data_IF_695871988270
#
_entry.id   IF_695871988270
#
_cell.length_a   1.000
_cell.length_b   1.000
_cell.length_c   1.000
_cell.angle_alpha   90.00
_cell.angle_beta   90.00
_cell.angle_gamma   90.00
#
_symmetry.space_group_name_H-M   'P 1'
#
loop_
_entity.id
_entity.type
_entity.pdbx_description
1 polymer ?
#
# COMPACT_ATOMS: atom_id res chain seq x y z
N UNK A 1 53.81 49.84 23.20
CA UNK A 1 53.41 50.68 22.43
C UNK A 1 51.89 50.30 22.45
N UNK A 2 51.31 50.41 23.68
CA UNK A 2 49.81 50.14 23.50
C UNK A 2 48.98 50.99 22.46
N UNK A 3 48.11 50.33 21.67
CA UNK A 3 46.69 50.92 21.09
C UNK A 3 45.50 49.92 20.88
N UNK A 4 45.29 50.16 22.34
CA UNK A 4 43.11 49.73 21.91
C UNK A 4 42.25 50.93 20.84
N UNK A 5 41.70 50.34 19.96
CA UNK A 5 39.87 50.54 20.32
C UNK A 5 39.43 49.93 19.76
N UNK A 6 38.19 49.11 19.89
CA UNK A 6 37.39 48.70 18.67
C UNK A 6 36.63 47.51 19.23
N UNK A 7 35.62 47.64 20.44
CA UNK A 7 34.85 46.63 20.29
C UNK A 7 33.57 46.86 19.44
N UNK A 8 33.20 45.96 18.66
CA UNK A 8 32.07 45.66 18.27
C UNK A 8 31.56 43.91 18.97
N UNK A 9 30.86 44.16 19.72
CA UNK A 9 29.80 43.01 20.48
C UNK A 9 28.72 42.63 19.41
N UNK A 10 28.83 41.33 18.92
CA UNK A 10 27.46 40.48 19.01
C UNK A 10 27.42 39.32 18.77
N UNK A 11 27.05 38.34 19.79
CA UNK A 11 26.88 36.76 20.02
C UNK A 11 26.20 36.33 18.90
N UNK A 12 26.61 35.84 17.95
CA UNK A 12 26.16 34.55 16.91
C UNK A 12 25.69 33.75 17.68
N UNK A 13 24.76 33.75 18.33
CA UNK A 13 23.86 32.60 18.80
C UNK A 13 23.52 31.34 17.38
N UNK A 14 24.45 30.90 17.45
CA UNK A 14 24.55 29.49 16.29
C UNK A 14 22.92 28.30 16.99
N UNK A 15 21.87 29.28 16.88
CA UNK A 15 20.65 28.12 17.20
C UNK A 15 20.93 27.39 16.03
N UNK A 16 21.02 25.85 16.02
CA UNK A 16 20.57 24.80 15.32
C UNK A 16 19.10 24.36 15.54
N UNK A 17 18.70 25.27 15.33
CA UNK A 17 16.81 24.92 15.11
C UNK A 17 17.04 23.45 14.23
N UNK A 18 17.06 22.60 14.57
CA UNK A 18 16.27 20.81 14.31
C UNK A 18 14.97 21.65 13.28
N UNK A 19 14.71 21.69 12.88
CA UNK A 19 13.62 21.67 11.87
C UNK A 19 13.08 20.04 11.38
N UNK A 20 12.08 19.77 12.21
CA UNK A 20 10.86 18.22 12.09
C UNK A 20 10.84 18.34 10.35
N UNK A 21 11.68 17.09 9.70
CA UNK A 21 11.19 17.13 8.19
C UNK A 21 10.00 16.22 8.57
N UNK A 22 8.38 16.82 9.19
CA UNK A 22 7.30 16.81 8.66
C UNK A 22 6.37 17.98 7.90
N UNK A 23 6.76 18.42 6.69
CA UNK A 23 6.30 19.32 5.80
C UNK A 23 4.99 18.24 4.96
N UNK A 24 3.83 18.27 4.64
CA UNK A 24 2.84 17.42 4.38
C UNK A 24 3.65 17.96 2.30
N UNK A 25 3.15 16.48 1.80
CA UNK A 25 3.34 16.83 0.29
C UNK A 25 2.70 18.05 -0.47
N UNK A 26 3.46 18.88 -1.17
CA UNK A 26 3.15 19.67 -1.96
C UNK A 26 1.91 19.79 -2.83
N UNK A 27 0.82 19.76 -2.23
CA UNK A 27 -0.27 20.05 -3.41
C UNK A 27 -0.33 21.17 -3.84
N UNK A 28 -0.25 20.61 -5.45
CA UNK A 28 0.05 21.87 -6.94
C UNK A 28 -1.26 22.44 -6.04
N UNK A 29 -1.43 23.77 -5.92
CA UNK A 29 -2.77 24.57 -6.07
C UNK A 29 -2.86 24.81 -7.63
N UNK A 30 -5.12 25.56 -7.52
CA UNK A 30 -5.01 25.91 -8.73
C UNK A 30 -4.14 27.04 -8.95
N UNK A 31 -3.80 27.27 -8.13
CA UNK A 31 -2.73 28.86 -8.34
C UNK A 31 -1.66 28.97 -9.20
N UNK A 32 -1.12 27.64 -8.41
CA UNK A 32 0.41 27.13 -9.25
C UNK A 32 0.16 27.37 -10.84
N UNK A 33 -0.58 26.87 -11.25
CA UNK A 33 -1.41 26.53 -12.57
C UNK A 33 -1.28 27.69 -13.61
N UNK A 34 -1.83 29.01 -13.62
CA UNK A 34 -3.34 30.06 -14.44
C UNK A 34 -2.80 29.60 -15.66
N UNK A 35 -1.96 29.44 -16.38
CA UNK A 35 -1.66 28.88 -17.51
C UNK A 35 -2.90 27.62 -18.24
N UNK A 36 -3.08 26.50 -17.55
CA UNK A 36 -4.27 25.47 -17.95
C UNK A 36 -5.88 25.79 -17.66
N UNK A 37 -6.82 25.32 -18.93
CA UNK A 37 -8.22 25.77 -19.34
C UNK A 37 -8.82 24.54 -18.14
N UNK A 38 -9.87 25.08 -17.94
CA UNK A 38 -10.64 24.53 -17.03
C UNK A 38 -10.74 22.71 -17.45
N UNK A 39 -10.96 22.53 -18.59
CA UNK A 39 -10.73 20.91 -18.82
C UNK A 39 -9.83 20.18 -18.77
N UNK A 40 -8.24 21.12 -19.15
CA UNK A 40 -6.99 20.89 -19.10
C UNK A 40 -6.85 20.05 -17.53
N UNK A 41 -7.42 21.26 -16.45
CA UNK A 41 -7.01 21.23 -14.86
C UNK A 41 -7.64 20.12 -14.74
N UNK A 42 -9.40 19.68 -14.84
CA UNK A 42 -9.83 18.66 -14.60
C UNK A 42 -9.74 17.23 -15.19
N UNK A 43 -8.80 17.15 -16.63
CA UNK A 43 -7.73 16.17 -16.62
C UNK A 43 -6.59 15.86 -16.10
N UNK A 44 -6.19 16.40 -15.27
CA UNK A 44 -4.75 16.17 -14.46
C UNK A 44 -5.33 15.63 -13.10
N UNK A 45 -6.66 15.79 -12.67
CA UNK A 45 -7.38 15.03 -11.48
C UNK A 45 -7.23 13.48 -10.98
N UNK A 46 -7.71 13.09 -12.50
CA UNK A 46 -7.81 11.48 -12.26
C UNK A 46 -6.58 11.14 -12.51
N UNK A 47 -5.14 11.68 -12.65
CA UNK A 47 -3.85 11.17 -13.23
C UNK A 47 -3.09 11.00 -12.02
N UNK A 48 -3.59 11.52 -10.82
CA UNK A 48 -2.76 11.80 -9.88
C UNK A 48 -2.57 10.32 -9.22
N UNK A 49 -3.53 9.34 -9.68
CA UNK A 49 -3.54 8.00 -8.29
C UNK A 49 -3.08 6.38 -8.87
N UNK A 50 -1.65 6.50 -8.92
CA UNK A 50 -1.41 5.15 -9.40
C UNK A 50 -0.30 5.05 -8.31
N UNK A 51 0.91 5.92 -7.85
CA UNK A 51 1.58 5.48 -6.48
C UNK A 51 1.23 6.63 -5.65
N UNK A 52 0.46 6.78 -5.28
CA UNK A 52 0.25 7.85 -4.20
C UNK A 52 -1.37 7.74 -3.91
N UNK A 53 -1.89 7.05 -2.49
CA UNK A 53 -3.01 6.63 -2.11
C UNK A 53 -4.29 5.89 -2.97
N UNK A 54 -4.26 4.45 -2.79
CA UNK A 54 -5.76 4.28 -3.07
C UNK A 54 -5.76 2.94 -3.83
N UNK A 55 -4.92 2.34 -5.01
CA UNK A 55 -4.50 1.27 -5.18
C UNK A 55 -3.74 0.40 -4.66
N UNK A 56 -3.62 -0.81 -4.11
CA UNK A 56 -2.92 -1.85 -3.92
C UNK A 56 -1.90 -2.24 -5.19
N UNK A 57 -0.31 -1.66 -5.01
CA UNK A 57 0.67 -2.27 -5.93
C UNK A 57 0.15 -3.60 -6.58
N UNK A 58 -0.98 -4.74 -6.03
CA UNK A 58 -0.79 -5.85 -7.15
C UNK A 58 -1.92 -5.54 -7.67
N UNK A 59 -2.76 -4.68 -7.91
CA UNK A 59 -3.71 -4.51 -8.81
C UNK A 59 -3.00 -3.72 -9.95
N UNK A 60 -2.14 -2.80 -9.72
CA UNK A 60 -1.69 -1.65 -10.85
C UNK A 60 -0.53 -2.71 -11.41
N UNK A 61 -0.14 -3.38 -10.75
CA UNK A 61 1.15 -4.86 -11.16
C UNK A 61 -0.27 -5.59 -12.40
N UNK A 62 -0.89 -6.11 -12.19
CA UNK A 62 -2.17 -7.10 -12.97
C UNK A 62 -2.38 -5.93 -14.15
N UNK A 63 -3.23 -4.73 -13.91
CA UNK A 63 -3.13 -4.06 -15.30
C UNK A 63 -1.96 -4.21 -15.98
N UNK A 64 -0.55 -3.40 -15.50
CA UNK A 64 0.73 -3.30 -16.50
C UNK A 64 0.84 -5.19 -17.14
N UNK A 65 0.65 -6.16 -16.91
CA UNK A 65 0.85 -7.45 -16.85
C UNK A 65 0.37 -7.46 -18.02
N UNK A 66 -1.41 -7.20 -18.14
CA UNK A 66 -2.42 -7.47 -19.11
C UNK A 66 -1.88 -6.31 -20.33
N UNK A 67 -1.61 -5.57 -19.99
CA UNK A 67 -1.56 -4.54 -20.74
C UNK A 67 -0.34 -4.61 -21.77
N UNK A 68 1.25 -5.13 -20.70
CA UNK A 68 2.29 -5.99 -22.21
C UNK A 68 1.79 -7.01 -22.85
N UNK A 69 0.96 -8.13 -22.21
CA UNK A 69 0.66 -9.11 -22.61
C UNK A 69 -0.61 -8.53 -24.41
N UNK A 70 -1.14 -7.53 -23.77
CA UNK A 70 -2.33 -7.24 -24.50
C UNK A 70 -1.18 -6.48 -26.34
N UNK A 71 -0.37 -5.43 -25.41
CA UNK A 71 0.58 -5.24 -27.06
C UNK A 71 1.97 -6.16 -27.32
N UNK A 72 1.72 -7.07 -26.98
CA UNK A 72 2.69 -8.29 -26.85
C UNK A 72 4.33 -7.86 -26.87
N UNK A 73 4.61 -7.18 -25.48
CA UNK A 73 5.61 -6.32 -25.48
C UNK A 73 6.53 -7.73 -25.01
N UNK A 74 7.66 -8.34 -26.02
CA UNK A 74 8.40 -9.43 -25.30
C UNK A 74 9.80 -8.97 -24.86
N UNK A 75 10.90 -7.93 -24.83
CA UNK A 75 12.04 -7.39 -24.93
C UNK A 75 11.88 -7.34 -23.20
N UNK A 76 12.70 -7.33 -22.43
CA UNK A 76 12.85 -7.18 -20.86
C UNK A 76 12.87 -5.80 -20.63
N UNK A 77 13.79 -5.28 -21.74
CA UNK A 77 13.88 -3.33 -20.91
C UNK A 77 12.86 -2.95 -21.48
N UNK A 78 12.52 -3.29 -22.67
CA UNK A 78 11.01 -2.45 -23.10
C UNK A 78 9.60 -2.98 -22.37
N UNK A 79 9.72 -3.61 -21.49
CA UNK A 79 8.69 -4.25 -20.57
C UNK A 79 8.70 -3.32 -19.09
N UNK A 80 10.27 -2.92 -19.23
CA UNK A 80 10.80 -2.27 -18.09
C UNK A 80 10.14 -0.89 -18.55
N UNK A 81 10.60 -0.46 -19.21
CA UNK A 81 10.66 1.42 -20.17
C UNK A 81 8.77 1.51 -19.86
N UNK A 82 8.26 0.35 -20.69
CA UNK A 82 6.76 0.32 -20.59
C UNK A 82 5.98 0.79 -19.19
N UNK A 83 6.01 -0.07 -18.17
CA UNK A 83 6.20 -0.34 -16.94
C UNK A 83 6.38 1.30 -16.24
N UNK A 84 7.74 1.73 -16.39
CA UNK A 84 8.00 3.10 -15.52
C UNK A 84 7.29 3.86 -16.24
N UNK A 85 6.90 3.94 -17.43
CA UNK A 85 6.15 4.91 -18.15
C UNK A 85 4.71 5.64 -17.63
N UNK A 86 4.20 4.11 -17.23
CA UNK A 86 2.49 3.79 -16.49
C UNK A 86 3.09 4.11 -15.27
N UNK A 87 3.95 5.07 -14.03
CA UNK A 87 4.14 5.08 -12.64
C UNK A 87 3.70 6.34 -12.81
N UNK A 88 2.88 6.53 -11.97
CA UNK A 88 2.48 7.94 -11.37
C UNK A 88 2.98 8.55 -9.83
N UNK A 89 2.85 9.50 -9.74
CA UNK A 89 3.33 10.35 -8.34
C UNK A 89 5.17 9.57 -7.94
N UNK A 90 4.94 9.13 -6.49
CA UNK A 90 6.25 8.91 -5.87
C UNK A 90 7.05 7.80 -6.64
N UNK A 91 6.85 7.07 -7.32
CA UNK A 91 6.88 5.74 -7.61
C UNK A 91 7.87 5.94 -9.10
N UNK A 92 7.03 6.70 -9.62
CA UNK A 92 7.51 7.82 -10.93
C UNK A 92 9.12 8.32 -10.75
N UNK A 93 8.76 8.80 -9.61
CA UNK A 93 10.29 9.96 -8.93
C UNK A 93 11.30 9.03 -8.59
N UNK A 94 10.87 7.92 -7.92
CA UNK A 94 11.89 7.09 -7.64
C UNK A 94 12.56 6.20 -8.22
N UNK A 95 11.39 5.50 -9.32
CA UNK A 95 12.17 4.18 -10.66
C UNK A 95 13.29 5.44 -11.39
N UNK A 96 12.55 6.64 -11.61
CA UNK A 96 13.79 7.78 -12.38
C UNK A 96 14.82 7.90 -11.92
N UNK A 97 14.66 8.34 -10.76
CA UNK A 97 15.70 8.35 -9.96
C UNK A 97 16.33 7.49 -9.50
N UNK A 98 16.39 6.20 -9.29
CA UNK A 98 17.16 4.63 -9.71
C UNK A 98 18.21 4.69 -11.10
N UNK A 99 17.37 4.84 -12.02
CA UNK A 99 17.46 4.86 -13.68
C UNK A 99 19.04 5.76 -13.80
N UNK A 100 18.90 7.03 -13.32
CA UNK A 100 19.47 8.31 -13.44
C UNK A 100 21.16 7.78 -12.67
N UNK A 101 20.90 7.28 -11.69
CA UNK A 101 21.88 6.95 -10.81
C UNK A 101 22.74 4.99 -11.23
N UNK A 102 21.70 4.89 -11.88
CA UNK A 102 22.62 3.38 -12.25
C UNK A 102 21.15 3.11 -13.64
N UNK A 103 21.96 3.18 -14.90
CA UNK A 103 20.99 2.70 -16.33
C UNK A 103 20.99 1.34 -16.04
N UNK A 104 21.40 0.69 -15.50
CA UNK A 104 21.01 -1.08 -15.49
C UNK A 104 20.53 -1.17 -14.12
N UNK A 105 19.86 -0.33 -13.32
CA UNK A 105 19.43 -1.05 -12.37
C UNK A 105 18.33 -1.90 -12.03
N UNK A 106 17.01 -1.78 -13.58
CA UNK A 106 16.54 -2.48 -13.43
C UNK A 106 16.55 -3.48 -14.92
N UNK A 107 17.56 -4.88 -14.79
CA UNK A 107 18.17 -5.36 -15.93
C UNK A 107 16.77 -6.58 -16.19
N UNK A 108 15.75 -6.50 -15.84
CA UNK A 108 15.00 -7.26 -16.11
C UNK A 108 13.06 -6.91 -15.59
N UNK A 109 12.27 -7.23 -15.97
CA UNK A 109 10.77 -7.33 -15.70
C UNK A 109 10.58 -7.43 -14.65
N UNK A 110 10.64 -8.50 -14.06
CA UNK A 110 10.92 -9.33 -12.86
C UNK A 110 11.78 -8.57 -11.43
N UNK A 111 13.03 -8.37 -11.99
CA UNK A 111 14.00 -7.58 -11.31
C UNK A 111 12.91 -5.83 -10.99
N UNK A 112 12.38 -5.30 -11.80
CA UNK A 112 11.42 -4.20 -11.55
C UNK A 112 10.64 -4.50 -10.59
N UNK A 113 9.44 -5.53 -10.73
CA UNK A 113 8.87 -5.88 -9.76
C UNK A 113 8.86 -5.72 -8.53
N UNK A 114 10.21 -6.75 -8.12
CA UNK A 114 10.61 -6.66 -7.14
C UNK A 114 11.46 -5.63 -6.25
N UNK A 115 11.83 -4.83 -6.54
CA UNK A 115 12.01 -3.50 -6.27
C UNK A 115 11.28 -2.57 -5.84
N UNK A 116 10.52 -3.01 -6.86
CA UNK A 116 9.35 -1.49 -7.20
C UNK A 116 8.22 -2.36 -5.72
N UNK A 117 8.15 -3.50 -5.50
CA UNK A 117 7.67 -3.98 -4.33
C UNK A 117 8.34 -3.35 -2.82
N UNK A 118 10.07 -4.05 -2.93
CA UNK A 118 10.43 -3.38 -1.61
C UNK A 118 10.16 -1.95 -1.24
N UNK A 119 9.83 -0.89 -2.27
CA UNK A 119 10.01 0.63 -1.84
C UNK A 119 8.71 0.74 -1.72
N UNK A 120 7.44 -0.09 -2.43
CA UNK A 120 6.34 0.60 -2.26
C UNK A 120 5.34 -0.39 -1.61
N UNK A 121 5.98 -1.56 -0.89
CA UNK A 121 5.58 -2.57 0.17
C UNK A 121 5.66 -2.16 1.25
N UNK A 122 5.19 -1.76 2.35
CA UNK A 122 5.18 -1.48 3.72
C UNK A 122 6.24 -2.66 4.05
N UNK A 123 7.36 -1.85 4.63
CA UNK A 123 8.20 -3.31 4.98
C UNK A 123 7.96 -3.78 6.01
N UNK A 124 6.76 -3.90 6.75
CA UNK A 124 5.99 -4.78 7.98
C UNK A 124 5.06 -5.30 7.72
N UNK A 125 4.43 -5.37 6.70
CA UNK A 125 3.01 -6.11 6.02
C UNK A 125 2.77 -7.53 6.95
N UNK A 126 3.74 -8.22 6.19
CA UNK A 126 3.36 -9.74 6.60
C UNK A 126 3.35 -9.66 8.72
N UNK A 127 3.95 -9.30 9.28
CA UNK A 127 3.98 -9.03 11.18
C UNK A 127 2.88 -8.40 11.22
N UNK A 128 2.06 -7.05 10.24
CA UNK A 128 1.06 -6.70 11.14
C UNK A 128 0.28 -7.11 10.46
N UNK A 129 -0.26 -7.74 9.07
CA UNK A 129 -1.19 -8.31 9.05
C UNK A 129 -1.42 -9.83 9.79
N UNK A 130 -0.25 -10.62 9.85
CA UNK A 130 -0.41 -11.38 11.09
C UNK A 130 -0.99 -10.93 12.34
N UNK A 131 -0.50 -10.12 12.93
CA UNK A 131 -1.07 -9.57 14.56
C UNK A 131 -2.47 -9.04 14.56
N UNK A 132 -2.56 -8.04 12.91
CA UNK A 132 -4.08 -8.14 12.87
C UNK A 132 -4.80 -9.04 12.65
N UNK A 133 -4.50 -9.71 11.84
CA UNK A 133 -5.41 -11.26 11.81
C UNK A 133 -5.24 -12.07 13.30
N UNK A 134 -4.70 -12.26 13.83
CA UNK A 134 -4.44 -13.15 15.08
C UNK A 134 -5.32 -11.94 16.39
N UNK A 135 -5.30 -10.57 16.07
CA UNK A 135 -6.54 -9.79 17.17
C UNK A 135 -7.45 -9.68 16.28
N UNK A 136 -8.06 -10.03 15.10
CA UNK A 136 -9.33 -9.60 14.53
C UNK A 136 -10.63 -9.96 15.11
N UNK A 137 -11.97 -9.01 15.00
CA UNK A 137 -12.58 -9.15 15.81
C UNK A 137 -13.86 -8.54 14.70
N UNK A 138 -14.90 -9.07 14.88
CA UNK A 138 -15.97 -8.72 13.84
C UNK A 138 -16.79 -7.23 14.48
N UNK A 139 -16.34 -7.03 15.78
CA UNK A 139 -16.91 -5.55 16.27
C UNK A 139 -18.08 -5.11 15.63
N UNK A 140 -18.94 -4.12 15.33
CA UNK A 140 -19.38 -3.53 14.73
C UNK A 140 -19.98 -3.49 12.60
N UNK A 141 -19.20 -4.75 12.30
CA UNK A 141 -19.35 -4.97 10.87
C UNK A 141 -20.22 -5.75 10.65
N UNK A 142 -21.00 -6.45 9.68
CA UNK A 142 -21.40 -7.67 9.21
C UNK A 142 -20.60 -8.63 9.14
N UNK A 143 -21.34 -10.09 8.84
CA UNK A 143 -20.09 -10.98 8.29
C UNK A 143 -19.59 -11.16 7.30
N UNK A 144 -20.33 -9.96 5.95
CA UNK A 144 -19.77 -9.86 4.61
C UNK A 144 -18.34 -9.44 5.07
N UNK A 145 -18.01 -7.86 5.22
CA UNK A 145 -17.24 -6.72 5.63
C UNK A 145 -16.36 -7.96 6.60
N UNK A 146 -16.55 -8.31 7.27
CA UNK A 146 -15.88 -9.19 8.10
C UNK A 146 -15.18 -10.34 7.80
N UNK A 147 -15.41 -10.73 6.83
CA UNK A 147 -14.77 -11.76 6.08
C UNK A 147 -14.10 -11.46 5.09
N UNK A 148 -14.47 -10.02 4.55
CA UNK A 148 -13.00 -9.80 3.83
C UNK A 148 -12.24 -9.17 4.47
N UNK A 149 -12.08 -8.63 5.16
CA UNK A 149 -11.04 -8.17 5.94
C UNK A 149 -10.36 -9.18 6.49
N UNK A 150 -10.76 -10.78 6.91
CA UNK A 150 -9.81 -12.05 7.11
C UNK A 150 -9.28 -12.29 6.03
N UNK A 151 -10.03 -12.65 4.59
CA UNK A 151 -9.04 -12.76 3.59
C UNK A 151 -8.00 -11.50 3.19
N UNK A 152 -8.66 -10.47 3.36
CA UNK A 152 -7.24 -9.54 3.02
C UNK A 152 -6.04 -9.68 3.89
N UNK A 153 -5.99 -10.10 5.15
CA UNK A 153 -5.33 -10.28 5.69
C UNK A 153 -4.49 -11.40 6.07
N UNK A 154 -4.61 -12.71 5.71
CA UNK A 154 -4.28 -13.59 5.07
C UNK A 154 -3.84 -14.02 3.76
N UNK A 155 -4.53 -12.70 3.11
CA UNK A 155 -3.73 -12.82 1.58
C UNK A 155 -1.97 -11.92 1.36
N UNK A 156 -2.27 -11.13 2.79
CA UNK A 156 -0.88 -10.38 2.62
C UNK A 156 0.22 -10.99 3.32
N UNK A 157 -0.22 -12.38 4.01
CA UNK A 157 0.60 -13.40 4.38
C UNK A 157 1.04 -13.93 3.60
N UNK A 158 2.09 -13.89 2.91
CA UNK A 158 3.06 -15.00 1.73
C UNK A 158 4.00 -15.42 2.15
N UNK A 159 5.23 -15.07 2.88
CA UNK A 159 6.07 -15.90 2.71
C UNK A 159 6.31 -16.91 3.93
N UNK A 160 5.17 -17.38 5.07
CA UNK A 160 4.96 -18.08 6.15
C UNK A 160 3.58 -17.89 6.36
N UNK A 161 2.95 -18.41 5.42
CA UNK A 161 1.27 -18.73 5.62
C UNK A 161 1.00 -19.19 7.19
N UNK A 162 -0.07 -18.70 7.64
CA UNK A 162 -0.56 -18.98 8.83
C UNK A 162 -1.05 -20.26 8.36
N UNK A 163 -1.49 -21.58 9.65
CA UNK A 163 -2.01 -23.21 9.05
C UNK A 163 -3.55 -22.30 9.59
N UNK A 164 -3.85 -23.35 8.49
CA UNK A 164 -5.93 -23.22 8.64
C UNK A 164 -6.28 -23.63 9.94
N UNK A 165 -6.00 -24.37 10.78
CA UNK A 165 -6.31 -24.63 11.86
C UNK A 165 -6.80 -23.20 12.65
N UNK A 166 -5.57 -22.27 12.77
CA UNK A 166 -5.37 -21.14 12.94
C UNK A 166 -6.30 -20.49 12.51
N UNK A 167 -6.30 -20.37 11.46
CA UNK A 167 -7.12 -19.22 10.95
C UNK A 167 -8.53 -19.36 11.02
N UNK A 168 -8.74 -21.00 11.32
CA UNK A 168 -10.83 -21.10 11.42
C UNK A 168 -10.63 -20.49 12.89
N UNK A 169 -9.66 -20.86 13.73
CA UNK A 169 -9.93 -20.21 15.09
C UNK A 169 -10.11 -19.26 15.33
N UNK A 170 -9.33 -18.38 14.88
CA UNK A 170 -9.35 -16.92 14.89
C UNK A 170 -10.17 -16.49 14.07
N UNK A 171 -10.76 -16.88 12.98
CA UNK A 171 -11.91 -16.19 12.26
C UNK A 171 -13.32 -16.25 13.67
N UNK A 172 -13.51 -17.53 13.48
CA UNK A 172 -14.70 -18.03 14.62
C UNK A 172 -14.78 -17.45 16.05
N UNK A 173 -13.41 -17.02 16.84
CA UNK A 173 -13.15 -16.20 18.03
C UNK A 173 -13.40 -14.70 17.76
N UNK A 174 -13.04 -14.62 16.49
CA UNK A 174 -13.75 -12.69 16.55
C UNK A 174 -14.82 -12.52 16.19
N UNK A 175 -15.81 -13.75 15.91
CA UNK A 175 -17.16 -13.10 15.53
C UNK A 175 -18.03 -13.02 16.86
N UNK A 176 -18.66 -12.35 16.60
CA UNK A 176 -19.46 -11.64 17.27
C UNK A 176 -20.45 -12.51 17.78
N UNK A 177 -20.95 -12.97 19.19
CA UNK A 177 -21.69 -13.51 20.10
C UNK A 177 -23.15 -13.59 19.58
N UNK A 178 -23.77 -14.60 18.75
CA UNK A 178 -24.71 -14.74 18.14
C UNK A 178 -24.83 -16.77 17.47
N UNK A 179 -26.09 -16.55 16.70
CA UNK A 179 -26.38 -17.67 15.80
C UNK A 179 -25.02 -17.81 14.93
N UNK A 180 -24.83 -16.97 14.19
CA UNK A 180 -23.53 -17.72 13.06
C UNK A 180 -22.57 -18.51 13.83
N UNK A 181 -22.19 -17.28 14.95
CA UNK A 181 -20.64 -17.87 15.66
C UNK A 181 -21.26 -19.60 16.60
N UNK A 182 -22.37 -19.33 17.04
CA UNK A 182 -22.95 -20.97 17.93
C UNK A 182 -23.18 -21.98 16.59
N UNK A 183 -23.52 -21.89 15.27
CA UNK A 183 -23.49 -22.47 14.40
C UNK A 183 -22.39 -23.23 13.89
N UNK A 184 -21.11 -22.14 13.78
CA UNK A 184 -19.80 -22.19 13.45
C UNK A 184 -18.67 -23.43 14.39
N UNK A 185 -19.55 -23.03 15.18
CA UNK A 185 -18.59 -24.03 16.78
C UNK A 185 -19.53 -25.33 16.80
N UNK A 186 -21.02 -25.72 16.26
CA UNK A 186 -21.09 -26.76 15.66
C UNK A 186 -20.79 -28.18 14.69
N UNK A 187 -20.51 -26.91 13.36
CA UNK A 187 -20.09 -27.47 12.00
C UNK A 187 -18.83 -27.93 11.95
N UNK A 188 -17.73 -27.29 12.99
CA UNK A 188 -16.00 -27.68 12.70
C UNK A 188 -15.54 -27.38 11.36
N UNK A 189 -15.58 -25.87 10.68
CA UNK A 189 -15.17 -26.15 9.52
C UNK A 189 -13.37 -26.26 9.64
N UNK A 190 -13.12 -27.03 8.17
CA UNK A 190 -11.68 -27.47 8.24
C UNK A 190 -10.92 -26.25 7.77
N UNK A 191 -11.43 -24.84 7.03
CA UNK A 191 -10.75 -23.93 6.42
C UNK A 191 -11.37 -22.75 6.55
N UNK A 192 -10.55 -21.80 6.15
CA UNK A 192 -10.74 -20.54 6.60
C UNK A 192 -12.44 -19.91 5.39
N UNK A 193 -12.07 -20.50 4.14
CA UNK A 193 -13.40 -20.54 3.34
C UNK A 193 -14.62 -21.22 3.21
N UNK A 194 -14.14 -22.60 4.08
CA UNK A 194 -15.53 -22.91 4.70
C UNK A 194 -16.31 -22.48 5.74
N UNK A 195 -15.22 -22.19 6.48
CA UNK A 195 -15.85 -21.27 7.69
C UNK A 195 -16.65 -19.69 7.70
N UNK A 196 -16.26 -19.17 6.71
CA UNK A 196 -16.60 -18.07 5.84
C UNK A 196 -18.11 -18.13 4.98
N UNK A 197 -18.26 -19.34 4.03
CA UNK A 197 -19.02 -19.89 3.56
C UNK A 197 -20.25 -19.74 4.42
N UNK A 198 -20.15 -20.95 5.25
CA UNK A 198 -20.82 -21.36 6.34
C UNK A 198 -21.65 -19.67 7.54
N UNK A 199 -20.68 -19.28 7.83
CA UNK A 199 -21.08 -17.86 8.36
C UNK A 199 -21.94 -16.93 7.51
N UNK A 200 -21.68 -17.05 6.32
CA UNK A 200 -22.66 -15.73 5.55
C UNK A 200 -23.67 -16.67 4.96
N UNK A 201 -23.90 -18.15 4.83
CA UNK A 201 -25.36 -19.07 4.32
C UNK A 201 -26.13 -18.51 6.18
N UNK A 202 -25.68 -18.71 7.14
CA UNK A 202 -26.00 -18.52 8.60
C UNK A 202 -26.72 -17.01 8.55
N UNK A 203 -25.89 -16.41 8.31
CA UNK A 203 -26.16 -14.80 8.34
C UNK A 203 -27.79 -14.42 7.12
N UNK A 204 -27.43 -15.12 6.22
CA UNK A 204 -28.40 -15.07 5.16
C UNK A 204 -30.09 -15.87 5.72
N UNK A 205 -29.85 -16.95 6.64
CA UNK A 205 -30.95 -17.48 7.09
C UNK A 205 -31.50 -17.02 7.93
N UNK A 206 -30.92 -16.07 8.83
CA UNK A 206 -31.28 -15.45 10.27
C UNK A 206 -32.38 -14.13 9.86
N UNK A 207 -31.69 -13.72 8.23
CA UNK A 207 -32.77 -12.76 7.58
C UNK A 207 -34.05 -13.03 7.19
#
# INVERSE_FOLDING_TARGET
>A
MEYERGAMNLPVDMNMSTGSPNTPATHVAREDCPHLADPEWEALQPLATVIGEGAPLLRWLVEVDTAITARRIVDPLSKVAFAMSCLGGRAKRWAYGRRLTDPTCFSTYEVFKEELRQAFEPPQNEFRSRAEFLDLQQGKHDVHAYAQRARYLVSDIVTNPIDEATKVVTFMKGLRDGPVKTYLFQEYPSTLEAAITLAMQEEFDLR
#
